data_IF_357311402066
#
_entry.id   IF_357311402066
#
_cell.length_a   1.000
_cell.length_b   1.000
_cell.length_c   1.000
_cell.angle_alpha   90.00
_cell.angle_beta   90.00
_cell.angle_gamma   90.00
#
_symmetry.space_group_name_H-M   'P 1'
#
loop_
_entity.id
_entity.type
_entity.pdbx_description
1 polymer ?
#
# COMPACT_ATOMS: atom_id res chain seq x y z
N UNK A 1 5.54 -24.52 -7.42
CA UNK A 1 5.69 -24.46 -5.47
C UNK A 1 6.91 -23.76 -5.38
N UNK A 2 6.45 -22.73 -4.56
CA UNK A 2 7.46 -22.17 -4.47
C UNK A 2 8.04 -22.57 -2.61
N UNK A 3 9.25 -22.88 -2.51
CA UNK A 3 9.76 -23.11 -1.01
C UNK A 3 9.10 -22.12 -0.35
N UNK A 4 8.70 -22.37 1.04
CA UNK A 4 7.49 -21.63 1.79
C UNK A 4 6.37 -21.07 1.60
N UNK A 5 5.72 -21.55 0.62
CA UNK A 5 4.60 -21.10 0.27
C UNK A 5 3.48 -21.70 0.87
N UNK A 6 2.78 -21.31 1.04
CA UNK A 6 1.39 -22.36 2.45
C UNK A 6 0.77 -22.28 1.81
N UNK A 7 -0.06 -22.63 0.63
CA UNK A 7 -1.15 -22.39 -0.09
C UNK A 7 -2.84 -22.42 0.34
N UNK A 8 -3.58 -22.02 -0.09
CA UNK A 8 -4.85 -21.97 0.11
C UNK A 8 -5.10 -22.87 1.66
N UNK A 9 -4.87 -22.56 2.86
CA UNK A 9 -5.31 -23.40 3.88
C UNK A 9 -6.81 -24.07 4.42
N UNK A 10 -7.86 -23.17 3.06
CA UNK A 10 -9.27 -22.59 3.61
C UNK A 10 -9.71 -23.54 2.62
N UNK A 11 -9.71 -23.56 1.59
CA UNK A 11 -10.60 -24.39 0.42
C UNK A 11 -9.36 -25.37 -0.44
N UNK A 12 -8.22 -25.39 -0.15
CA UNK A 12 -7.18 -25.75 -0.85
C UNK A 12 -7.12 -25.88 -2.52
N UNK A 13 -7.31 -24.53 -2.82
CA UNK A 13 -7.55 -24.01 -3.90
C UNK A 13 -6.19 -23.52 -4.48
N UNK A 14 -5.59 -24.15 -5.87
CA UNK A 14 -4.32 -23.98 -6.57
C UNK A 14 -3.89 -23.01 -6.93
N UNK A 15 -4.89 -21.49 -7.39
CA UNK A 15 -4.71 -20.48 -7.48
C UNK A 15 -6.05 -19.33 -7.30
N UNK A 16 -5.35 -17.93 -6.95
CA UNK A 16 -5.66 -16.64 -6.01
C UNK A 16 -7.50 -16.59 -6.93
N UNK A 17 -7.01 -16.85 -8.48
CA UNK A 17 -8.50 -16.41 -9.17
C UNK A 17 -9.30 -17.45 -8.94
N UNK A 18 -9.30 -18.52 -8.36
CA UNK A 18 -10.50 -19.40 -7.53
C UNK A 18 -11.24 -19.24 -6.42
N UNK A 19 -10.79 -18.44 -5.94
CA UNK A 19 -10.82 -17.59 -4.70
C UNK A 19 -12.40 -16.42 -5.13
N UNK A 20 -11.47 -16.12 -6.34
CA UNK A 20 -12.28 -14.86 -6.63
C UNK A 20 -13.60 -15.30 -7.48
N UNK A 21 -13.34 -16.74 -8.61
CA UNK A 21 -14.65 -17.60 -9.17
C UNK A 21 -15.27 -18.04 -7.99
N UNK A 22 -14.67 -18.50 -6.76
CA UNK A 22 -15.90 -18.89 -5.84
C UNK A 22 -16.75 -17.58 -4.91
N UNK A 23 -16.04 -16.34 -5.01
CA UNK A 23 -16.88 -15.36 -4.55
C UNK A 23 -18.18 -14.52 -5.77
N UNK A 24 -17.87 -14.88 -6.98
CA UNK A 24 -18.50 -14.23 -8.11
C UNK A 24 -17.79 -15.30 -9.21
N UNK A 25 -19.03 -16.71 -10.15
CA UNK A 25 -18.71 -17.04 -11.06
C UNK A 25 -18.11 -16.52 -12.34
N UNK A 26 -19.06 -14.68 -12.27
CA UNK A 26 -19.02 -14.27 -13.37
C UNK A 26 -18.02 -13.37 -13.20
N UNK A 27 -17.51 -13.08 -12.48
CA UNK A 27 -15.84 -12.03 -12.02
C UNK A 27 -15.56 -11.98 -13.40
N UNK A 28 -14.95 -10.92 -13.99
CA UNK A 28 -13.77 -10.49 -14.60
C UNK A 28 -13.49 -9.46 -14.73
N UNK A 29 -11.49 -9.50 -14.92
CA UNK A 29 -10.74 -8.67 -14.46
C UNK A 29 -9.36 -8.87 -13.75
N UNK A 30 -8.24 -8.03 -13.57
CA UNK A 30 -7.50 -9.01 -12.72
C UNK A 30 -7.48 -9.14 -11.23
N UNK A 31 -7.39 -10.33 -11.00
CA UNK A 31 -7.15 -11.16 -9.78
C UNK A 31 -5.32 -10.32 -9.15
N UNK A 32 -6.05 -9.70 -7.70
CA UNK A 32 -5.04 -8.64 -7.41
C UNK A 32 -5.35 -9.69 -5.15
N UNK A 33 -4.11 -8.62 -5.28
CA UNK A 33 -3.85 -9.09 -3.35
C UNK A 33 -3.48 -7.46 -2.78
N UNK A 34 -4.27 -7.07 -1.47
CA UNK A 34 -4.74 -8.11 -0.36
C UNK A 34 -6.01 -8.81 -1.24
N UNK A 35 -7.09 -9.72 -0.75
CA UNK A 35 -8.01 -10.22 -0.33
C UNK A 35 -8.65 -10.23 1.04
N UNK A 36 -9.65 -9.44 1.54
CA UNK A 36 -10.36 -9.70 3.01
C UNK A 36 -11.87 -10.65 2.67
N UNK A 37 -11.33 -11.65 3.06
CA UNK A 37 -12.99 -13.16 2.54
C UNK A 37 -13.55 -13.03 3.94
N UNK A 38 -15.08 -12.84 3.57
CA UNK A 38 -15.57 -13.59 4.52
C UNK A 38 -15.85 -14.96 4.81
N UNK A 39 -15.66 -15.64 5.74
CA UNK A 39 -15.20 -17.23 6.07
C UNK A 39 -17.23 -17.59 6.02
N UNK A 40 -17.66 -16.73 6.41
CA UNK A 40 -19.41 -17.30 6.69
C UNK A 40 -20.10 -17.16 5.68
N UNK A 41 -20.18 -15.93 4.68
CA UNK A 41 -20.61 -15.64 3.32
C UNK A 41 -19.80 -15.96 2.30
N UNK A 42 -19.26 -16.46 2.37
CA UNK A 42 -18.33 -16.87 1.27
C UNK A 42 -17.91 -16.17 0.42
N UNK A 43 -17.60 -14.64 0.88
CA UNK A 43 -17.42 -13.84 -0.61
C UNK A 43 -16.38 -13.03 0.32
N UNK A 44 -15.72 -12.01 -1.25
CA UNK A 44 -15.07 -10.96 -1.17
C UNK A 44 -15.19 -10.04 0.03
N UNK A 45 -15.33 -9.49 0.69
CA UNK A 45 -15.22 -8.12 1.62
C UNK A 45 -14.87 -6.48 1.03
N UNK A 46 -13.44 -6.98 0.78
CA UNK A 46 -12.90 -5.70 -0.51
C UNK A 46 -11.45 -6.82 -0.79
N UNK A 47 -11.03 -5.81 -1.93
CA UNK A 47 -9.57 -6.19 -2.41
C UNK A 47 -8.61 -5.29 -2.22
N UNK A 48 -9.01 -3.78 -1.77
CA UNK A 48 -8.55 -2.69 -1.99
C UNK A 48 -8.07 -2.23 -0.49
N UNK A 49 -6.29 -2.36 -0.43
CA UNK A 49 -5.59 -2.19 1.19
C UNK A 49 -6.38 -0.65 1.59
N UNK A 50 -6.47 -0.08 1.05
CA UNK A 50 -6.76 1.45 1.68
C UNK A 50 -8.18 1.36 2.39
N UNK A 51 -9.19 0.45 1.69
CA UNK A 51 -10.41 0.24 2.56
C UNK A 51 -10.03 -0.62 3.50
N UNK A 52 -9.75 -1.74 3.40
CA UNK A 52 -9.26 -3.21 4.52
C UNK A 52 -8.38 -2.15 5.63
N UNK A 53 -7.57 -1.52 5.54
CA UNK A 53 -6.69 -0.75 6.93
C UNK A 53 -8.06 0.30 7.82
N UNK A 54 -8.79 0.62 6.83
CA UNK A 54 -10.04 1.52 7.11
C UNK A 54 -11.05 0.90 8.42
N UNK A 55 -11.13 -0.38 7.37
CA UNK A 55 -12.06 -1.57 7.97
C UNK A 55 -11.49 -1.97 9.37
N UNK A 56 -10.20 -2.20 9.64
CA UNK A 56 -9.30 -2.91 10.68
C UNK A 56 -9.62 -1.68 11.33
N UNK A 57 -9.18 -0.30 11.20
CA UNK A 57 -8.55 0.61 11.69
C UNK A 57 -10.20 0.78 13.40
N UNK A 58 -11.51 0.39 12.63
CA UNK A 58 -12.26 0.47 14.01
C UNK A 58 -13.21 -1.09 13.99
N UNK A 59 -13.28 -1.76 13.25
CA UNK A 59 -14.30 -2.86 13.11
C UNK A 59 -14.52 -3.80 13.92
N UNK A 60 -12.94 -4.14 14.76
CA UNK A 60 -12.95 -4.59 15.98
C UNK A 60 -12.81 -3.95 17.61
N UNK A 61 -13.04 -2.71 17.51
CA UNK A 61 -13.05 -2.54 18.85
C UNK A 61 -13.61 -2.87 19.72
N UNK A 62 -14.76 -2.91 19.55
CA UNK A 62 -15.85 -3.61 20.69
C UNK A 62 -15.15 -4.54 20.89
N UNK A 63 -14.21 -5.67 20.05
CA UNK A 63 -14.36 -6.98 20.83
C UNK A 63 -12.95 -7.09 21.13
N UNK A 64 -11.98 -6.14 20.44
CA UNK A 64 -10.42 -5.82 20.99
C UNK A 64 -10.16 -4.98 22.36
N UNK A 65 -11.29 -4.76 22.65
CA UNK A 65 -11.36 -3.27 23.48
C UNK A 65 -10.31 -2.03 23.00
N UNK A 66 -9.61 -2.05 21.70
CA UNK A 66 -8.55 -1.01 21.51
C UNK A 66 -9.48 0.10 20.77
N UNK A 67 -8.61 1.61 21.31
CA UNK A 67 -9.07 2.64 20.98
C UNK A 67 -8.32 3.65 20.04
N UNK A 68 -7.36 2.76 19.87
CA UNK A 68 -6.24 3.75 18.26
C UNK A 68 -7.11 3.97 17.13
N UNK A 69 -6.84 5.00 16.87
CA UNK A 69 -7.36 5.76 15.66
C UNK A 69 -6.46 6.17 15.12
N UNK A 70 -5.92 5.89 13.74
CA UNK A 70 -5.19 5.78 12.89
C UNK A 70 -5.94 6.67 11.84
N UNK A 71 -7.09 6.99 11.89
CA UNK A 71 -7.46 8.26 10.39
C UNK A 71 -8.58 8.45 11.42
N UNK A 72 -8.21 9.79 12.15
CA UNK A 72 -9.26 10.75 13.09
C UNK A 72 -9.65 11.48 12.74
N UNK A 73 -11.31 11.44 12.75
CA UNK A 73 -11.75 12.41 12.18
C UNK A 73 -11.66 13.98 11.39
N UNK A 74 -10.48 15.06 12.72
CA UNK A 74 -10.19 16.07 12.70
C UNK A 74 -8.95 16.29 11.79
N UNK A 75 -7.93 14.71 11.49
CA UNK A 75 -6.80 15.07 10.19
C UNK A 75 -7.48 14.55 8.91
N UNK A 76 -8.51 14.09 8.95
CA UNK A 76 -9.01 13.49 7.51
C UNK A 76 -8.63 14.45 6.37
N UNK A 77 -8.69 15.59 6.40
CA UNK A 77 -8.87 16.75 5.17
C UNK A 77 -7.81 16.83 5.47
N UNK A 78 -6.61 16.49 6.01
CA UNK A 78 -5.32 16.50 5.95
C UNK A 78 -4.64 15.41 5.44
N UNK A 79 -4.86 14.74 5.53
CA UNK A 79 -4.48 12.98 5.55
C UNK A 79 -5.19 12.45 4.32
N UNK A 80 -6.40 13.12 3.62
CA UNK A 80 -6.19 12.43 2.57
C UNK A 80 -5.45 13.29 1.00
N UNK A 81 -5.12 14.49 1.18
CA UNK A 81 -4.34 15.02 -0.13
C UNK A 81 -2.80 14.07 0.12
N UNK A 82 -2.32 13.97 1.23
CA UNK A 82 -0.83 13.49 1.62
C UNK A 82 -1.47 11.91 1.08
N UNK A 83 -2.08 10.76 1.40
CA UNK A 83 -2.53 10.02 0.84
C UNK A 83 -2.44 9.48 -0.42
N UNK A 84 -3.31 10.52 -1.32
CA UNK A 84 -3.27 10.62 -2.68
C UNK A 84 -1.73 10.87 -3.29
N UNK A 85 -1.41 11.84 -2.97
CA UNK A 85 0.16 11.89 -3.40
C UNK A 85 1.04 10.82 -3.21
N UNK A 86 1.22 10.19 -2.17
CA UNK A 86 2.14 8.90 -1.71
C UNK A 86 1.53 7.78 -2.59
N UNK A 87 0.05 7.90 -2.52
CA UNK A 87 -0.15 6.18 -3.26
C UNK A 87 -0.03 6.63 -5.09
N UNK A 88 0.11 7.94 -5.48
CA UNK A 88 0.44 8.31 -7.24
C UNK A 88 1.73 7.93 -7.08
N UNK A 89 2.76 8.75 -6.64
CA UNK A 89 3.86 8.66 -7.05
C UNK A 89 4.56 8.38 -6.18
N UNK A 90 4.60 7.21 -5.15
CA UNK A 90 5.83 6.95 -4.44
C UNK A 90 5.32 5.46 -4.32
N UNK A 91 3.72 4.79 -3.83
CA UNK A 91 3.41 3.48 -4.12
C UNK A 91 3.25 2.88 -5.39
N UNK A 92 2.44 3.78 -6.15
CA UNK A 92 2.12 3.44 -7.53
C UNK A 92 3.84 3.75 -8.42
N UNK A 93 4.05 5.39 -8.25
CA UNK A 93 5.07 5.28 -8.82
C UNK A 93 6.57 4.31 -8.92
N UNK A 94 7.08 3.75 -7.86
CA UNK A 94 8.24 2.73 -8.18
C UNK A 94 7.34 1.74 -9.22
N UNK A 95 6.27 1.18 -9.19
CA UNK A 95 6.03 0.36 -10.25
C UNK A 95 5.59 1.19 -11.81
N UNK A 96 5.32 1.96 -11.62
CA UNK A 96 5.63 3.23 -12.78
C UNK A 96 6.58 3.37 -13.92
N UNK A 97 7.49 3.13 -12.41
CA UNK A 97 9.25 3.61 -13.47
C UNK A 97 9.38 2.29 -13.35
N UNK A 98 9.55 1.09 -12.28
CA UNK A 98 10.36 -0.33 -12.83
C UNK A 98 9.59 -0.89 -14.42
N UNK A 99 8.50 -1.10 -14.32
CA UNK A 99 7.26 -1.57 -15.75
C UNK A 99 7.28 -0.75 -17.11
N UNK A 100 8.09 0.75 -16.61
CA UNK A 100 8.28 2.14 -18.03
C UNK A 100 8.85 0.72 -19.35
N UNK A 101 8.41 1.10 -20.24
CA UNK A 101 8.82 0.52 -21.66
C UNK A 101 9.70 1.75 -22.59
N UNK A 102 9.54 2.83 -22.30
CA UNK A 102 9.98 4.10 -22.73
C UNK A 102 10.87 4.74 -21.95
N UNK A 103 12.04 5.99 -22.20
CA UNK A 103 12.52 6.59 -21.37
C UNK A 103 11.53 7.57 -20.96
N UNK A 104 10.69 7.87 -21.61
CA UNK A 104 9.53 8.97 -21.55
C UNK A 104 8.97 8.74 -20.40
N UNK A 105 8.13 7.40 -20.77
CA UNK A 105 7.02 6.77 -19.29
C UNK A 105 8.12 6.53 -18.09
N UNK A 106 9.60 6.03 -18.39
CA UNK A 106 10.20 6.09 -17.30
C UNK A 106 10.39 7.72 -16.55
N UNK A 107 10.48 8.69 -17.50
CA UNK A 107 11.14 10.06 -16.59
C UNK A 107 9.54 10.68 -16.24
N UNK A 108 8.41 10.24 -16.67
CA UNK A 108 6.71 10.98 -16.35
C UNK A 108 6.38 9.74 -14.86
N UNK A 109 7.37 8.80 -14.36
CA UNK A 109 6.87 8.46 -13.17
C UNK A 109 8.31 8.44 -12.22
N UNK A 110 9.73 8.72 -12.49
CA UNK A 110 10.74 8.90 -11.48
C UNK A 110 10.84 10.10 -11.12
N UNK A 111 10.65 10.99 -12.09
CA UNK A 111 10.74 12.42 -11.53
C UNK A 111 9.39 12.80 -10.25
N UNK A 112 8.52 12.74 -10.46
CA UNK A 112 7.62 12.98 -9.32
C UNK A 112 7.47 11.58 -8.37
N UNK A 113 8.12 10.33 -8.09
CA UNK A 113 9.11 9.95 -7.13
C UNK A 113 9.41 10.41 -6.28
N UNK A 114 10.85 10.84 -6.98
CA UNK A 114 11.78 11.49 -6.23
C UNK A 114 11.37 12.81 -5.55
N UNK A 115 10.51 13.54 -6.64
CA UNK A 115 10.04 15.03 -6.09
C UNK A 115 9.48 14.72 -4.61
N UNK A 116 8.76 13.50 -4.58
CA UNK A 116 7.25 13.44 -3.84
C UNK A 116 8.56 12.39 -2.20
N UNK A 117 9.53 11.97 -2.48
CA UNK A 117 10.40 12.12 -1.71
C UNK A 117 10.88 12.72 -0.71
N UNK A 118 11.97 13.72 -1.77
CA UNK A 118 12.10 15.10 -0.96
C UNK A 118 11.55 16.09 -0.01
N UNK A 119 10.32 15.87 -0.66
CA UNK A 119 8.84 16.50 0.26
C UNK A 119 8.50 15.78 1.15
N UNK A 120 8.93 14.78 1.59
CA UNK A 120 8.46 14.02 2.31
C UNK A 120 9.43 13.70 3.43
N UNK A 121 10.74 13.94 3.04
CA UNK A 121 12.31 14.44 3.30
C UNK A 121 11.90 15.74 4.43
N UNK A 122 11.66 16.81 4.00
CA UNK A 122 11.64 18.54 4.29
C UNK A 122 10.25 18.43 5.59
N UNK A 123 9.09 17.41 5.09
CA UNK A 123 7.98 17.26 5.72
C UNK A 123 8.62 16.62 7.58
N UNK A 124 9.58 15.23 7.32
CA UNK A 124 9.84 14.66 8.37
C UNK A 124 11.07 15.19 9.07
N UNK A 125 11.91 16.09 8.46
CA UNK A 125 12.82 17.08 8.88
C UNK A 125 12.16 17.95 10.48
N UNK A 126 11.05 18.09 10.41
CA UNK A 126 10.15 19.23 11.38
C UNK A 126 8.98 18.33 11.97
N UNK A 127 8.78 17.27 11.94
CA UNK A 127 7.64 16.26 12.14
C UNK A 127 8.40 15.11 12.01
N UNK A 128 7.62 14.19 13.82
CA UNK A 128 8.06 13.25 13.70
C UNK A 128 7.36 12.07 12.78
N UNK A 129 5.43 12.43 12.92
CA UNK A 129 5.02 11.54 11.65
C UNK A 129 4.48 12.63 10.64
N UNK A 130 3.88 12.22 9.37
CA UNK A 130 3.36 13.10 8.45
C UNK A 130 2.36 14.16 8.78
N UNK A 131 1.66 13.29 9.52
CA UNK A 131 0.21 14.68 10.70
C UNK A 131 0.83 15.32 11.98
N UNK A 132 2.55 15.33 12.44
CA UNK A 132 2.67 16.16 13.01
C UNK A 132 3.33 15.22 14.28
N UNK A 133 2.44 15.16 15.32
CA UNK A 133 2.90 14.59 16.67
C UNK A 133 2.21 13.21 16.57
N UNK A 134 1.61 12.27 15.69
CA UNK A 134 0.36 11.56 15.31
C UNK A 134 0.53 10.35 14.35
N UNK A 135 0.81 9.54 14.72
CA UNK A 135 1.05 8.24 14.09
C UNK A 135 -0.40 8.40 13.31
N UNK A 136 -0.30 8.07 11.77
CA UNK A 136 -1.64 8.14 11.37
C UNK A 136 -1.54 7.00 10.09
N UNK A 137 -2.23 6.65 9.67
CA UNK A 137 -2.66 5.85 8.21
C UNK A 137 -1.79 6.04 7.87
N UNK A 138 -1.56 7.15 6.82
CA UNK A 138 -0.31 7.78 6.15
C UNK A 138 0.71 7.19 5.86
N UNK A 139 1.26 7.31 7.21
CA UNK A 139 2.99 7.15 8.04
C UNK A 139 2.86 5.26 7.33
N UNK A 140 1.80 4.75 7.80
CA UNK A 140 1.76 3.31 7.25
C UNK A 140 1.60 2.93 6.11
N UNK A 141 1.18 3.92 5.16
CA UNK A 141 1.17 3.49 3.88
C UNK A 141 2.43 3.81 3.35
N UNK A 142 2.79 4.39 3.42
CA UNK A 142 3.91 5.05 2.83
C UNK A 142 5.50 4.41 3.59
N UNK A 143 4.78 3.80 5.11
CA UNK A 143 6.28 2.49 5.17
C UNK A 143 6.55 1.70 4.57
N UNK A 144 5.20 1.09 3.59
CA UNK A 144 5.25 -0.31 3.27
C UNK A 144 6.06 -0.31 1.84
N UNK A 145 6.14 1.23 1.23
CA UNK A 145 7.21 1.34 0.35
C UNK A 145 8.68 1.46 0.32
N UNK A 146 8.59 2.36 1.66
CA UNK A 146 10.01 2.70 2.19
C UNK A 146 10.81 1.25 2.27
N UNK A 147 10.35 0.74 3.50
CA UNK A 147 11.12 -0.29 3.93
C UNK A 147 11.63 -1.83 2.63
N UNK A 148 10.78 -1.54 2.01
CA UNK A 148 11.05 -2.30 0.42
C UNK A 148 11.56 -1.56 -0.60
N UNK A 149 12.09 -0.11 -0.31
CA UNK A 149 12.84 0.71 -1.66
C UNK A 149 14.34 0.38 -2.00
N UNK A 150 15.23 0.29 -1.03
CA UNK A 150 16.81 -0.13 -1.06
C UNK A 150 16.90 -1.55 -1.52
N UNK A 151 16.03 -2.57 -0.96
CA UNK A 151 16.28 -3.79 -1.38
C UNK A 151 15.93 -4.27 -2.52
N UNK A 152 14.77 -3.56 -2.93
CA UNK A 152 13.72 -4.21 -4.31
C UNK A 152 13.99 -3.22 -5.45
N UNK A 153 13.21 -1.73 -4.88
CA UNK A 153 12.70 -0.76 -5.82
C UNK A 153 14.00 -0.05 -6.44
N UNK A 154 14.77 0.02 -5.54
CA UNK A 154 16.31 0.67 -6.26
C UNK A 154 16.93 0.16 -6.91
N UNK A 155 16.77 -1.02 -7.39
CA UNK A 155 17.61 -1.97 -8.14
C UNK A 155 16.51 -2.95 -9.65
N UNK A 156 15.52 -3.44 -9.17
CA UNK A 156 14.51 -3.86 -10.01
C UNK A 156 13.82 -2.98 -10.82
N UNK A 157 13.36 -1.86 -9.71
CA UNK A 157 12.44 -1.24 -10.63
C UNK A 157 12.94 0.36 -11.50
N UNK A 158 14.40 0.46 -11.19
CA UNK A 158 15.14 1.10 -11.78
C UNK A 158 15.02 2.50 -11.33
N UNK A 159 14.24 2.38 -9.99
CA UNK A 159 14.46 3.77 -9.22
C UNK A 159 15.52 4.24 -8.12
N UNK A 160 16.55 4.57 -8.98
CA UNK A 160 18.04 4.42 -8.49
C UNK A 160 18.65 5.80 -8.44
N UNK A 161 18.18 6.73 -8.53
CA UNK A 161 18.76 8.34 -8.34
C UNK A 161 18.93 8.60 -6.88
N UNK A 162 18.50 8.03 -5.78
CA UNK A 162 19.19 7.79 -4.41
C UNK A 162 18.85 6.82 -3.29
N UNK A 163 18.90 6.48 -2.27
CA UNK A 163 18.14 5.28 -1.55
C UNK A 163 17.83 5.91 -0.80
N UNK A 164 17.16 4.95 0.09
CA UNK A 164 16.27 5.94 1.37
C UNK A 164 17.33 6.17 2.57
N UNK A 165 18.49 5.08 2.32
CA UNK A 165 19.88 5.50 3.68
C UNK A 165 20.38 6.85 3.43
N UNK A 166 20.30 7.10 2.44
CA UNK A 166 20.71 8.48 1.75
C UNK A 166 20.30 9.83 2.30
N UNK A 167 18.83 9.53 2.75
CA UNK A 167 18.18 10.65 3.10
C UNK A 167 18.64 10.79 4.75
N UNK A 168 18.79 12.01 5.29
CA UNK A 168 18.72 12.11 6.61
C UNK A 168 18.54 11.76 7.27
#
# INVERSE_FOLDING_TARGET
>A
DYPGATGDRLYGLPFLRDIYLRADPKISGRVTVPVLWDRERETIVSNESSEIIRMFNSAFDDITGNTDDYWPGELRDAIEPVNARIYDTVNNGVYKAGFATSQAAYDAAVYPLFESLDWLEDRLAQNRYLMGERLTESDWRLFTTLIRFDPVYHLHFKCNRKRIVDYP
#
